data_IF_887363058636
#
_entry.id   IF_887363058636
#
_cell.length_a   1.000
_cell.length_b   1.000
_cell.length_c   1.000
_cell.angle_alpha   90.00
_cell.angle_beta   90.00
_cell.angle_gamma   90.00
#
_symmetry.space_group_name_H-M   'P 1'
#
loop_
_entity.id
_entity.type
_entity.pdbx_description
1 polymer ?
#
# COMPACT_ATOMS: atom_id res chain seq x y z
N UNK A 1 1.96 -29.31 31.70
CA UNK A 1 2.13 -27.71 32.14
C UNK A 1 0.85 -27.76 32.56
N UNK A 2 0.97 -27.56 34.11
CA UNK A 2 -0.29 -27.09 34.57
C UNK A 2 -0.93 -25.25 35.00
N UNK A 3 -1.69 -24.71 33.91
CA UNK A 3 -1.83 -23.51 33.61
C UNK A 3 -2.96 -23.25 35.11
N UNK A 4 -3.40 -24.20 36.06
CA UNK A 4 -3.88 -23.85 37.59
C UNK A 4 -2.83 -23.53 38.30
N UNK A 5 -1.16 -24.22 37.97
CA UNK A 5 -0.07 -24.13 39.03
C UNK A 5 0.79 -22.43 38.89
N UNK A 6 1.17 -21.57 39.83
CA UNK A 6 1.72 -20.11 39.80
C UNK A 6 2.87 -20.22 38.62
N UNK A 7 3.92 -21.26 38.70
CA UNK A 7 4.83 -20.84 37.64
C UNK A 7 3.95 -21.40 36.54
N UNK A 8 2.90 -21.74 36.10
CA UNK A 8 2.62 -22.09 34.88
C UNK A 8 1.57 -21.16 34.32
N UNK A 9 1.25 -20.56 35.12
CA UNK A 9 0.08 -19.00 34.87
C UNK A 9 1.41 -18.14 34.45
N UNK A 10 2.40 -18.06 35.17
CA UNK A 10 3.67 -16.84 35.08
C UNK A 10 4.02 -16.97 34.20
N UNK A 11 4.52 -18.54 33.35
CA UNK A 11 5.19 -18.42 32.37
C UNK A 11 4.48 -18.20 30.70
N UNK A 12 3.19 -18.13 31.14
CA UNK A 12 2.50 -18.24 30.10
C UNK A 12 1.82 -16.40 29.73
N UNK A 13 1.65 -15.83 31.29
CA UNK A 13 1.83 -14.48 30.83
C UNK A 13 3.13 -13.92 30.66
N UNK A 14 4.50 -14.44 30.67
CA UNK A 14 5.68 -13.98 30.37
C UNK A 14 5.86 -14.05 28.60
N UNK A 15 5.23 -15.17 28.60
CA UNK A 15 5.17 -15.40 27.00
C UNK A 15 3.99 -14.44 25.99
N UNK A 16 3.25 -14.29 27.02
CA UNK A 16 2.25 -13.46 26.03
C UNK A 16 2.62 -11.98 26.14
N UNK A 17 3.68 -11.67 27.46
CA UNK A 17 3.93 -10.06 27.46
C UNK A 17 5.10 -10.23 25.83
N UNK A 18 5.33 -11.41 25.96
CA UNK A 18 6.88 -11.06 24.92
C UNK A 18 6.33 -11.06 23.60
N UNK A 19 5.20 -11.59 23.11
CA UNK A 19 4.27 -11.40 22.02
C UNK A 19 3.87 -10.00 21.56
N UNK A 20 3.41 -10.07 22.76
CA UNK A 20 2.59 -7.89 23.01
C UNK A 20 3.96 -7.10 22.71
N UNK A 21 5.05 -7.39 23.14
CA UNK A 21 6.14 -6.13 22.73
C UNK A 21 6.47 -6.58 21.33
N UNK A 22 6.40 -7.94 20.64
CA UNK A 22 6.61 -7.92 19.33
C UNK A 22 5.03 -7.18 18.42
N UNK A 23 4.39 -6.84 19.62
CA UNK A 23 3.22 -5.77 18.71
C UNK A 23 3.39 -5.04 18.57
N UNK A 24 3.90 -4.34 19.49
CA UNK A 24 4.52 -2.77 20.28
C UNK A 24 5.65 -2.56 19.63
N UNK A 25 7.25 -3.01 19.67
CA UNK A 25 8.42 -2.99 18.42
C UNK A 25 8.31 -2.72 16.71
N UNK A 26 6.70 -3.56 16.97
CA UNK A 26 6.56 -3.75 15.00
C UNK A 26 6.31 -2.26 14.64
N UNK A 27 5.50 -0.91 15.53
CA UNK A 27 5.22 0.02 15.34
C UNK A 27 6.57 1.55 14.56
N UNK A 28 7.70 1.12 15.54
CA UNK A 28 8.68 1.82 15.05
C UNK A 28 9.98 1.59 14.16
N UNK A 29 9.51 1.36 12.86
CA UNK A 29 10.65 1.13 11.98
C UNK A 29 10.66 2.12 11.08
N UNK A 30 11.67 3.52 11.28
CA UNK A 30 11.15 4.46 10.10
C UNK A 30 11.36 3.72 9.20
N UNK A 31 11.17 3.80 8.26
CA UNK A 31 10.98 3.78 6.78
C UNK A 31 13.12 3.27 6.16
N UNK A 32 13.45 1.89 6.64
CA UNK A 32 14.68 2.32 6.06
C UNK A 32 14.63 2.28 4.53
N UNK A 33 15.07 3.24 4.35
CA UNK A 33 15.35 3.24 2.71
C UNK A 33 16.52 1.69 2.30
N UNK A 34 15.65 0.53 1.78
CA UNK A 34 16.26 -0.70 1.27
C UNK A 34 16.49 -0.18 0.07
N UNK A 35 17.79 -0.14 -0.24
CA UNK A 35 18.27 0.11 -1.63
C UNK A 35 18.69 -1.11 -1.99
N UNK A 36 17.16 -2.17 -2.00
CA UNK A 36 17.65 -3.33 -2.67
C UNK A 36 17.75 -3.21 -4.29
N UNK A 37 18.75 -3.62 -4.37
CA UNK A 37 19.23 -3.92 -6.38
C UNK A 37 18.89 -4.75 -6.85
N UNK A 38 17.42 -5.30 -6.79
CA UNK A 38 16.89 -5.88 -7.55
C UNK A 38 15.32 -4.95 -7.91
N UNK A 39 15.49 -4.40 -9.10
CA UNK A 39 14.77 -3.84 -10.01
C UNK A 39 13.74 -4.50 -10.27
N UNK A 40 12.88 -4.43 -9.49
CA UNK A 40 11.34 -5.09 -9.79
C UNK A 40 10.83 -3.33 -9.98
N UNK A 41 10.67 -3.44 -11.62
CA UNK A 41 10.03 -2.45 -11.82
C UNK A 41 8.59 -1.85 -10.84
N UNK A 42 8.98 -0.62 -10.01
CA UNK A 42 7.80 -0.62 -9.58
C UNK A 42 7.15 0.50 -10.52
N UNK A 43 6.15 0.11 -10.68
CA UNK A 43 5.08 1.11 -11.98
C UNK A 43 5.12 2.24 -11.69
N UNK A 44 5.84 3.01 -12.50
CA UNK A 44 5.98 4.41 -11.99
C UNK A 44 4.08 5.38 -12.52
N UNK A 45 3.29 4.44 -12.38
CA UNK A 45 1.72 4.48 -12.94
C UNK A 45 0.52 3.92 -11.65
N UNK A 46 1.14 3.64 -10.28
CA UNK A 46 0.35 3.93 -9.59
C UNK A 46 0.03 5.12 -8.48
N UNK A 47 -1.02 5.48 -8.92
CA UNK A 47 -1.62 6.74 -7.88
C UNK A 47 -1.25 6.72 -6.56
N UNK A 48 -0.73 7.24 -6.05
CA UNK A 48 -0.32 7.10 -4.45
C UNK A 48 -1.81 6.49 -4.00
N UNK A 49 -2.02 5.82 -2.49
CA UNK A 49 -3.26 5.34 -1.98
C UNK A 49 -3.78 6.60 -1.64
N UNK A 50 -5.47 6.61 -1.99
CA UNK A 50 -6.52 7.62 -1.84
C UNK A 50 -6.19 7.24 -0.53
N UNK A 51 -6.07 6.01 0.17
CA UNK A 51 -6.45 5.83 1.81
C UNK A 51 -5.68 4.77 2.28
N UNK A 52 -4.61 5.66 3.08
CA UNK A 52 -3.49 4.78 3.62
C UNK A 52 -3.93 3.83 4.80
N UNK A 53 -5.30 4.25 5.26
CA UNK A 53 -5.69 2.92 6.22
C UNK A 53 -5.98 1.44 5.91
N UNK A 54 -6.43 1.07 3.93
CA UNK A 54 -6.57 0.36 3.69
C UNK A 54 -5.57 -0.90 3.32
N UNK A 55 -4.49 -0.43 4.05
CA UNK A 55 -3.55 -1.37 3.40
C UNK A 55 -3.64 -2.09 4.18
N UNK A 56 -3.01 -3.63 3.40
CA UNK A 56 -3.06 -5.03 4.14
C UNK A 56 -1.75 -4.62 5.20
N UNK A 57 -1.84 -5.34 6.33
CA UNK A 57 -0.58 -5.38 7.49
C UNK A 57 0.25 -6.15 7.12
N UNK A 58 2.02 -5.87 6.72
CA UNK A 58 3.21 -6.55 6.44
C UNK A 58 3.28 -7.54 6.64
N UNK A 59 4.17 -8.63 5.77
CA UNK A 59 4.39 -10.14 6.38
C UNK A 59 4.51 -10.24 7.68
N UNK A 60 5.61 -9.19 8.54
CA UNK A 60 6.06 -9.31 9.98
C UNK A 60 5.24 -9.48 10.71
N UNK A 61 3.70 -7.95 10.79
CA UNK A 61 2.86 -8.28 11.54
C UNK A 61 1.84 -9.22 11.62
N UNK A 62 1.75 -9.91 10.23
CA UNK A 62 0.92 -10.94 9.53
C UNK A 62 1.19 -12.55 10.68
N UNK A 63 2.75 -12.61 10.63
CA UNK A 63 3.74 -13.74 11.12
C UNK A 63 3.19 -13.75 12.84
N UNK A 64 3.55 -12.48 13.40
CA UNK A 64 3.30 -11.89 14.94
C UNK A 64 1.62 -12.15 15.10
N UNK A 65 0.23 -11.87 14.19
CA UNK A 65 -1.04 -12.25 14.56
C UNK A 65 -1.21 -13.80 14.49
N UNK A 66 -0.80 -14.56 13.39
CA UNK A 66 -0.77 -16.30 13.47
C UNK A 66 -0.22 -16.76 14.47
N UNK A 67 1.20 -16.42 14.73
CA UNK A 67 1.51 -16.46 16.41
C UNK A 67 0.67 -16.62 17.47
N UNK A 68 0.36 -15.25 17.98
CA UNK A 68 -0.80 -15.05 18.67
C UNK A 68 -1.78 -15.73 18.70
N UNK A 69 -2.14 -16.11 17.30
CA UNK A 69 -3.34 -17.16 17.20
C UNK A 69 -3.20 -18.49 17.57
N UNK A 70 -2.15 -18.56 17.07
CA UNK A 70 -1.70 -20.29 17.79
C UNK A 70 -1.56 -20.61 18.86
N UNK A 71 -0.79 -19.38 19.80
CA UNK A 71 -0.74 -19.32 21.12
C UNK A 71 -2.05 -19.31 21.89
N UNK A 72 -3.16 -18.22 21.82
CA UNK A 72 -4.43 -18.89 22.16
C UNK A 72 -5.37 -19.92 21.94
N UNK A 73 -4.89 -20.62 20.80
CA UNK A 73 -5.15 -22.19 20.67
C UNK A 73 -4.89 -22.86 21.74
N UNK A 74 -3.27 -22.82 21.46
CA UNK A 74 -3.15 -23.74 22.73
C UNK A 74 -2.85 -23.41 23.73
N UNK A 75 -3.12 -22.18 24.34
CA UNK A 75 -3.74 -22.09 25.82
C UNK A 75 -5.12 -22.61 26.23
N UNK A 76 -5.92 -22.31 24.86
CA UNK A 76 -7.42 -22.36 25.08
C UNK A 76 -7.67 -24.35 25.30
N UNK A 77 -6.84 -25.16 24.62
CA UNK A 77 -6.85 -26.39 24.25
C UNK A 77 -5.93 -26.92 25.63
N UNK A 78 -5.20 -26.20 26.74
CA UNK A 78 -4.32 -26.72 27.57
C UNK A 78 -5.73 -26.60 28.46
N UNK A 79 -6.26 -25.45 29.04
CA UNK A 79 -7.75 -25.20 29.69
C UNK A 79 -8.55 -25.97 29.50
N UNK A 80 -8.78 -26.55 28.17
CA UNK A 80 -9.84 -27.50 28.34
C UNK A 80 -9.34 -28.61 28.73
N UNK A 81 -8.46 -29.37 28.30
CA UNK A 81 -7.96 -30.38 29.14
C UNK A 81 -7.67 -30.43 30.23
N UNK A 82 -7.24 -29.01 30.91
CA UNK A 82 -7.29 -29.39 32.59
C UNK A 82 -8.82 -29.13 32.91
N UNK A 83 -9.94 -28.62 32.33
CA UNK A 83 -11.32 -28.93 32.84
C UNK A 83 -11.45 -30.44 32.69
N UNK A 84 -11.26 -31.31 31.55
CA UNK A 84 -11.39 -32.40 31.45
C UNK A 84 -11.04 -33.44 32.48
N UNK A 85 -9.71 -33.04 32.81
CA UNK A 85 -9.28 -33.61 34.31
C UNK A 85 -9.97 -33.35 35.43
N UNK A 86 -10.15 -31.96 35.48
CA UNK A 86 -10.86 -31.27 36.90
C UNK A 86 -12.60 -32.07 36.94
N UNK A 87 -13.23 -32.50 35.50
CA UNK A 87 -14.43 -32.84 36.01
C UNK A 87 -14.53 -34.65 35.96
N UNK A 88 -13.32 -35.20 35.41
CA UNK A 88 -13.56 -36.59 35.73
C UNK A 88 -12.94 -36.76 37.80
N UNK A 89 -12.00 -35.86 38.35
CA UNK A 89 -11.61 -36.00 39.51
C UNK A 89 -12.63 -35.84 40.44
N UNK A 90 -13.64 -34.61 39.81
CA UNK A 90 -14.81 -34.77 40.17
C UNK A 90 -15.60 -35.70 40.81
N UNK A 91 -15.68 -36.54 39.31
CA UNK A 91 -16.76 -37.44 39.32
C UNK A 91 -16.30 -38.74 39.82
N UNK A 92 -15.02 -39.31 39.93
CA UNK A 92 -13.94 -40.06 41.07
C UNK A 92 -14.49 -39.51 42.35
N UNK A 93 -14.33 -38.61 43.10
CA UNK A 93 -14.68 -38.10 44.10
C UNK A 93 -16.45 -38.12 44.33
N UNK A 94 -17.13 -37.81 43.12
CA UNK A 94 -18.34 -38.30 43.44
C UNK A 94 -18.94 -39.72 43.45
N UNK A 95 -18.34 -40.59 42.79
CA UNK A 95 -18.41 -41.88 42.64
C UNK A 95 -18.17 -42.80 44.00
N UNK A 96 -17.53 -42.07 44.86
CA UNK A 96 -16.96 -42.89 46.10
C UNK A 96 -18.68 -42.63 46.70
N UNK A 97 -19.37 -41.77 46.82
CA UNK A 97 -20.60 -41.23 47.55
C UNK A 97 -21.95 -41.40 47.17
N UNK A 98 -22.12 -42.44 45.37
CA UNK A 98 -23.03 -42.91 45.20
C UNK A 98 -22.65 -44.00 44.41
N UNK A 99 -23.44 -45.64 44.74
CA UNK A 99 -23.16 -46.88 44.67
C UNK A 99 -24.18 -47.00 44.04
N UNK A 100 -25.36 -46.15 43.67
CA UNK A 100 -26.57 -46.94 43.31
C UNK A 100 -26.91 -45.24 42.26
N UNK A 101 -27.31 -45.31 41.01
CA UNK A 101 -27.89 -45.42 40.04
C UNK A 101 -27.13 -45.09 38.68
N UNK A 102 -27.98 -46.16 37.46
CA UNK A 102 -27.64 -46.63 36.60
C UNK A 102 -28.24 -45.64 35.47
N UNK A 103 -27.71 -44.33 35.69
CA UNK A 103 -27.74 -43.39 33.76
C UNK A 103 -26.24 -43.17 33.83
N UNK A 104 -26.19 -43.82 32.37
CA UNK A 104 -24.77 -43.57 31.56
C UNK A 104 -25.50 -42.08 31.05
N UNK A 105 -24.95 -40.90 31.86
CA UNK A 105 -25.41 -39.32 30.88
C UNK A 105 -23.94 -39.59 29.76
N UNK A 106 -24.79 -38.85 28.92
CA UNK A 106 -23.52 -38.84 27.69
C UNK A 106 -22.73 -37.67 28.23
N UNK A 107 -21.26 -38.81 27.91
CA UNK A 107 -19.99 -37.83 28.51
C UNK A 107 -19.37 -36.22 28.21
N UNK A 108 -20.49 -35.56 27.06
CA UNK A 108 -20.24 -34.72 26.24
C UNK A 108 -20.89 -33.70 27.05
N UNK A 109 -23.02 -34.22 27.95
CA UNK A 109 -23.21 -33.15 28.61
C UNK A 109 -22.72 -33.22 30.19
N UNK A 110 -21.76 -34.31 30.51
CA UNK A 110 -21.35 -34.38 31.85
C UNK A 110 -20.36 -33.40 31.20
N UNK A 111 -19.43 -33.25 30.50
CA UNK A 111 -18.06 -32.25 30.24
C UNK A 111 -18.81 -30.74 30.43
N UNK A 112 -19.79 -30.58 30.00
CA UNK A 112 -20.53 -29.20 29.69
C UNK A 112 -21.12 -28.66 30.88
N UNK A 113 -22.04 -29.53 31.52
CA UNK A 113 -22.25 -29.50 32.90
C UNK A 113 -22.12 -29.75 34.20
N UNK A 114 -21.05 -30.38 34.98
CA UNK A 114 -20.46 -30.48 35.82
C UNK A 114 -19.90 -29.06 36.38
N UNK A 115 -19.96 -28.97 37.56
CA UNK A 115 -19.47 -28.31 38.42
C UNK A 115 -18.05 -28.23 39.26
N UNK A 116 -17.07 -28.77 38.31
CA UNK A 116 -15.72 -28.99 38.54
C UNK A 116 -14.94 -27.56 38.69
N UNK A 117 -13.96 -27.44 39.52
CA UNK A 117 -13.15 -26.41 39.68
C UNK A 117 -11.83 -26.92 39.53
N UNK A 118 -11.32 -25.71 38.60
CA UNK A 118 -10.06 -25.54 37.67
C UNK A 118 -8.96 -24.88 38.64
N UNK A 119 -9.22 -24.33 40.01
CA UNK A 119 -8.61 -23.80 40.79
C UNK A 119 -8.17 -21.97 40.21
N UNK A 120 -8.98 -21.61 39.16
CA UNK A 120 -9.13 -20.56 39.50
C UNK A 120 -9.90 -19.96 40.86
N UNK A 121 -9.68 -19.28 41.39
CA UNK A 121 -9.83 -18.16 42.43
C UNK A 121 -10.92 -16.95 41.83
N UNK A 122 -10.45 -16.17 40.75
CA UNK A 122 -11.01 -15.29 40.22
C UNK A 122 -12.38 -15.83 39.56
N UNK A 123 -13.29 -14.88 39.69
CA UNK A 123 -14.43 -15.23 38.67
C UNK A 123 -15.57 -16.60 39.37
N UNK A 124 -15.25 -16.30 40.27
CA UNK A 124 -16.06 -17.93 41.43
C UNK A 124 -17.40 -16.84 41.79
N UNK A 125 -17.48 -15.70 41.32
CA UNK A 125 -18.95 -14.78 41.36
C UNK A 125 -20.12 -15.44 40.65
N UNK A 126 -19.34 -15.49 39.26
CA UNK A 126 -19.97 -16.10 38.29
C UNK A 126 -20.26 -17.38 37.95
N UNK A 127 -21.64 -17.54 37.28
CA UNK A 127 -21.62 -19.47 37.13
C UNK A 127 -20.88 -20.27 36.74
N UNK A 128 -20.37 -21.11 37.46
CA UNK A 128 -19.35 -22.19 36.73
C UNK A 128 -18.85 -21.86 35.72
N UNK A 129 -19.70 -22.09 34.68
CA UNK A 129 -20.02 -22.83 33.31
C UNK A 129 -19.35 -21.76 32.59
N UNK A 130 -19.55 -20.19 33.13
CA UNK A 130 -18.95 -18.94 32.37
C UNK A 130 -18.11 -18.40 32.94
N UNK A 131 -17.48 -18.77 33.79
CA UNK A 131 -16.02 -18.50 34.81
C UNK A 131 -15.19 -19.08 34.38
N UNK A 132 -14.20 -18.31 34.20
CA UNK A 132 -12.49 -19.01 34.26
C UNK A 132 -12.73 -20.46 34.29
N UNK A 133 -13.28 -21.03 35.54
CA UNK A 133 -13.45 -21.83 35.84
C UNK A 133 -14.14 -23.41 34.83
N UNK A 134 -14.80 -22.95 34.20
CA UNK A 134 -15.84 -23.27 33.33
C UNK A 134 -15.57 -23.62 31.31
N UNK A 135 -16.27 -24.28 30.86
CA UNK A 135 -15.73 -25.06 29.62
C UNK A 135 -15.90 -23.42 28.60
N UNK A 136 -16.76 -23.10 28.70
CA UNK A 136 -17.89 -22.24 27.85
C UNK A 136 -17.22 -20.68 27.64
N UNK A 137 -16.12 -20.50 29.15
CA UNK A 137 -14.83 -19.63 28.52
C UNK A 137 -13.90 -19.33 27.36
N UNK A 138 -13.03 -21.15 27.49
CA UNK A 138 -12.69 -21.50 26.80
C UNK A 138 -12.57 -21.56 25.33
N UNK A 139 -13.92 -22.48 25.21
CA UNK A 139 -15.10 -22.23 23.96
C UNK A 139 -15.23 -21.04 23.65
N UNK A 140 -15.12 -20.22 24.27
CA UNK A 140 -15.39 -18.99 23.27
C UNK A 140 -13.87 -18.28 22.68
N UNK A 141 -12.56 -18.26 23.92
CA UNK A 141 -11.83 -18.06 22.99
C UNK A 141 -11.08 -18.94 21.63
N UNK A 142 -11.62 -19.71 21.76
CA UNK A 142 -11.27 -21.45 20.78
C UNK A 142 -11.81 -20.98 19.65
N UNK A 143 -13.46 -20.57 19.76
CA UNK A 143 -14.32 -19.91 18.65
C UNK A 143 -13.74 -18.65 18.05
N UNK A 144 -13.43 -17.83 18.89
CA UNK A 144 -12.73 -16.53 18.20
C UNK A 144 -11.12 -16.65 17.92
N UNK A 145 -10.86 -17.82 18.17
CA UNK A 145 -9.39 -18.28 17.07
C UNK A 145 -9.92 -18.79 16.18
N UNK A 146 -10.66 -19.68 15.85
CA UNK A 146 -10.77 -20.47 14.53
C UNK A 146 -11.92 -19.57 13.77
N UNK A 147 -12.57 -18.51 13.88
CA UNK A 147 -13.24 -17.34 13.29
C UNK A 147 -11.87 -16.46 12.35
N UNK A 148 -10.89 -16.25 13.36
CA UNK A 148 -9.66 -15.72 12.89
C UNK A 148 -8.69 -16.07 11.59
N UNK A 149 -8.59 -17.43 11.93
CA UNK A 149 -8.54 -18.34 10.73
C UNK A 149 -8.92 -18.51 9.50
N UNK A 150 -10.33 -18.59 9.97
CA UNK A 150 -10.85 -18.32 8.75
C UNK A 150 -10.81 -16.72 8.03
N UNK A 151 -11.01 -16.17 8.90
CA UNK A 151 -10.85 -15.09 8.36
C UNK A 151 -9.39 -14.43 8.10
N UNK A 152 -8.45 -14.84 7.69
CA UNK A 152 -7.17 -14.98 7.16
C UNK A 152 -6.84 -15.76 6.19
N UNK A 153 -7.72 -16.92 6.06
CA UNK A 153 -7.88 -17.87 5.21
C UNK A 153 -8.76 -16.99 3.69
N UNK A 154 -9.58 -16.38 4.02
CA UNK A 154 -10.08 -15.89 2.96
C UNK A 154 -9.61 -14.68 2.53
N UNK A 155 -8.94 -13.95 2.99
CA UNK A 155 -8.30 -12.66 3.23
C UNK A 155 -7.29 -13.15 1.85
N UNK A 156 -6.31 -13.91 1.96
CA UNK A 156 -5.59 -14.77 1.35
C UNK A 156 -5.91 -15.06 0.26
N UNK A 157 -6.66 -15.95 0.20
CA UNK A 157 -7.63 -16.47 -1.07
C UNK A 157 -8.14 -14.90 -1.92
N UNK A 158 -8.77 -13.95 -1.55
CA UNK A 158 -8.63 -13.03 -2.35
C UNK A 158 -7.30 -12.28 -2.78
N UNK A 159 -6.43 -11.99 -1.98
CA UNK A 159 -5.33 -11.42 -2.16
C UNK A 159 -4.21 -12.15 -3.28
N UNK A 160 -4.45 -13.83 -3.06
CA UNK A 160 -4.00 -14.10 -4.57
C UNK A 160 -4.41 -14.58 -5.64
N UNK A 161 -5.81 -14.60 -5.61
CA UNK A 161 -7.07 -14.36 -6.76
C UNK A 161 -6.73 -12.92 -7.36
N UNK A 162 -6.67 -11.86 -6.73
CA UNK A 162 -6.36 -10.77 -7.47
C UNK A 162 -4.98 -10.77 -7.71
N UNK A 163 -3.96 -10.77 -7.30
CA UNK A 163 -2.40 -10.98 -7.62
C UNK A 163 -2.43 -11.91 -9.20
N UNK A 164 -3.00 -13.15 -9.09
CA UNK A 164 -2.96 -13.96 -10.56
C UNK A 164 -3.49 -13.03 -11.48
N UNK A 165 -5.03 -12.65 -11.02
CA UNK A 165 -5.67 -11.88 -12.40
C UNK A 165 -4.20 -10.77 -12.61
N UNK A 166 -4.15 -9.57 -11.79
CA UNK A 166 -3.38 -8.78 -12.16
C UNK A 166 -1.81 -9.35 -13.17
N UNK A 167 -1.32 -10.80 -12.73
CA UNK A 167 -0.27 -11.39 -13.54
C UNK A 167 -1.06 -11.81 -14.79
N UNK A 168 -1.77 -12.09 -15.01
CA UNK A 168 -2.49 -12.30 -16.36
C UNK A 168 -3.11 -11.00 -17.18
N UNK A 169 -3.89 -9.60 -16.44
CA UNK A 169 -3.77 -9.11 -17.41
C UNK A 169 -1.94 -8.63 -18.17
N UNK A 170 -1.23 -8.58 -16.77
CA UNK A 170 -0.16 -7.79 -17.35
C UNK A 170 0.50 -8.74 -18.91
N UNK A 171 0.52 -10.34 -18.62
CA UNK A 171 0.72 -11.27 -19.43
C UNK A 171 0.15 -11.04 -21.09
N UNK A 172 -1.29 -10.90 -20.76
CA UNK A 172 -1.90 -9.74 -22.02
C UNK A 172 -1.27 -9.00 -22.69
N UNK A 173 -1.29 -7.76 -21.77
CA UNK A 173 -0.48 -6.46 -22.28
C UNK A 173 0.96 -6.25 -22.29
N UNK A 174 1.91 -7.15 -22.37
CA UNK A 174 3.35 -7.45 -23.12
C UNK A 174 2.53 -7.46 -24.56
N UNK A 175 2.25 -8.41 -25.26
CA UNK A 175 2.17 -8.10 -26.38
C UNK A 175 1.42 -7.40 -27.32
N UNK A 176 0.19 -6.58 -26.43
CA UNK A 176 -0.34 -5.35 -27.42
C UNK A 176 0.52 -4.19 -26.99
N UNK A 177 1.59 -3.92 -25.72
CA UNK A 177 2.22 -3.07 -25.63
C UNK A 177 3.37 -2.58 -26.64
N UNK A 178 3.87 -3.69 -27.89
CA UNK A 178 4.04 -3.45 -28.64
C UNK A 178 3.73 -2.81 -29.56
N UNK A 179 2.36 -3.39 -29.94
CA UNK A 179 1.59 -2.98 -31.28
C UNK A 179 0.67 -1.49 -30.84
N UNK A 180 1.00 -0.91 -29.66
CA UNK A 180 0.60 0.25 -29.25
C UNK A 180 1.72 1.22 -29.62
N UNK A 181 2.95 0.71 -29.46
CA UNK A 181 4.36 1.56 -29.45
C UNK A 181 4.54 1.98 -31.11
N UNK A 182 3.80 1.00 -32.01
CA UNK A 182 3.97 1.30 -33.46
C UNK A 182 3.11 1.90 -33.96
N UNK A 183 1.63 2.20 -33.22
CA UNK A 183 0.31 2.75 -34.00
C UNK A 183 -0.55 2.89 -32.60
N UNK A 184 0.02 4.13 -32.24
CA UNK A 184 -0.51 4.67 -30.86
C UNK A 184 -1.96 4.92 -31.18
N UNK A 185 -2.25 5.33 -32.27
CA UNK A 185 -3.62 6.05 -32.58
C UNK A 185 -4.82 4.69 -32.53
N UNK A 186 -4.40 3.84 -33.21
CA UNK A 186 -5.43 2.21 -32.80
C UNK A 186 -6.01 2.04 -31.83
N UNK A 187 -5.84 2.52 -30.63
CA UNK A 187 -6.72 2.77 -29.44
C UNK A 187 -7.95 3.14 -29.79
N UNK A 188 -7.90 4.29 -30.06
CA UNK A 188 -8.78 5.52 -30.40
C UNK A 188 -9.73 5.22 -31.14
N UNK A 189 -8.97 4.65 -32.69
CA UNK A 189 -9.56 3.89 -33.87
C UNK A 189 -10.23 2.79 -33.83
N UNK A 190 -10.05 2.24 -32.85
CA UNK A 190 -10.79 0.87 -32.47
C UNK A 190 -9.64 -0.32 -32.60
N UNK A 191 -9.00 -0.23 -33.21
CA UNK A 191 -7.90 -1.30 -34.15
C UNK A 191 -7.16 -2.02 -33.22
N UNK A 192 -6.88 -1.48 -31.62
CA UNK A 192 -6.45 -2.32 -30.58
C UNK A 192 -7.34 -2.26 -29.74
N UNK A 193 -7.79 -3.80 -29.02
CA UNK A 193 -8.37 -3.48 -27.88
C UNK A 193 -7.89 -3.96 -26.76
N UNK A 194 -7.35 -2.43 -25.71
CA UNK A 194 -7.22 -2.82 -24.41
C UNK A 194 -7.80 -3.86 -23.47
N UNK A 195 -7.20 -4.80 -22.84
CA UNK A 195 -8.23 -5.63 -21.99
C UNK A 195 -8.61 -4.83 -20.48
N UNK A 196 -9.65 -5.20 -20.34
CA UNK A 196 -10.57 -4.77 -19.07
C UNK A 196 -9.48 -4.68 -18.03
N UNK A 197 -10.10 -2.90 -17.59
CA UNK A 197 -9.23 -2.88 -16.17
C UNK A 197 -10.08 -4.06 -15.22
N UNK A 198 -8.33 -4.34 -14.40
CA UNK A 198 -8.81 -5.11 -13.10
C UNK A 198 -9.19 -3.98 -12.13
N UNK A 199 -10.41 -4.70 -11.54
CA UNK A 199 -11.00 -3.43 -10.56
C UNK A 199 -10.42 -3.84 -9.08
N UNK A 200 -10.56 -2.26 -8.07
CA UNK A 200 -10.02 -2.98 -7.28
C UNK A 200 -10.76 -3.73 -6.81
N UNK A 201 -10.13 -5.03 -5.30
CA UNK A 201 -10.63 -5.87 -4.71
C UNK A 201 -11.15 -5.80 -3.33
N UNK A 202 -12.67 -5.48 -3.46
CA UNK A 202 -13.35 -5.23 -1.93
C UNK A 202 -13.55 -6.07 -1.37
N UNK A 203 -13.87 -5.68 -0.32
CA UNK A 203 -14.31 -7.12 1.09
C UNK A 203 -15.69 -7.67 0.41
N UNK A 204 -15.85 -8.68 0.33
CA UNK A 204 -16.83 -9.95 0.14
C UNK A 204 -18.17 -9.23 0.91
N UNK A 205 -19.36 -9.45 0.74
CA UNK A 205 -20.38 -9.73 1.67
C UNK A 205 -20.19 -10.05 2.87
N UNK A 206 -19.50 -11.99 2.16
CA UNK A 206 -19.21 -12.66 3.17
C UNK A 206 -18.45 -11.97 4.13
N UNK A 207 -16.96 -11.77 3.99
CA UNK A 207 -15.90 -10.86 4.76
C UNK A 207 -16.80 -9.91 5.58
N UNK A 208 -17.31 -9.28 5.43
CA UNK A 208 -18.01 -7.95 6.35
C UNK A 208 -19.12 -9.31 7.28
N UNK A 209 -19.78 -9.83 6.98
CA UNK A 209 -20.23 -10.73 7.73
C UNK A 209 -19.58 -11.38 9.02
N UNK A 210 -18.02 -11.90 8.58
CA UNK A 210 -17.37 -12.60 9.41
C UNK A 210 -16.58 -11.57 10.40
N UNK A 211 -16.61 -10.34 9.82
CA UNK A 211 -15.93 -9.19 10.37
C UNK A 211 -16.66 -8.91 12.12
N UNK A 212 -18.52 -8.67 10.89
CA UNK A 212 -19.37 -8.23 12.15
C UNK A 212 -19.29 -9.34 13.65
N UNK A 213 -18.81 -10.75 13.06
CA UNK A 213 -18.82 -12.08 14.02
C UNK A 213 -17.58 -12.07 15.29
N UNK A 214 -16.62 -11.89 14.29
CA UNK A 214 -15.60 -11.96 14.93
C UNK A 214 -15.46 -10.53 16.16
N UNK A 215 -16.04 -9.07 15.90
CA UNK A 215 -16.87 -8.49 16.73
C UNK A 215 -17.44 -8.72 17.63
N UNK A 216 -18.29 -9.80 17.56
CA UNK A 216 -19.44 -10.01 18.25
C UNK A 216 -18.66 -10.87 19.34
N UNK A 217 -18.19 -12.53 19.19
CA UNK A 217 -17.19 -12.95 19.92
C UNK A 217 -16.38 -11.90 20.65
N UNK A 218 -15.06 -11.12 20.00
CA UNK A 218 -14.23 -10.66 20.94
C UNK A 218 -15.23 -9.36 21.80
N UNK A 219 -16.26 -8.80 22.06
CA UNK A 219 -16.78 -7.85 22.86
C UNK A 219 -17.65 -8.88 23.51
N UNK A 220 -18.07 -9.87 23.53
CA UNK A 220 -18.60 -11.16 24.37
C UNK A 220 -17.12 -11.69 25.32
N UNK A 221 -16.34 -12.12 24.95
CA UNK A 221 -14.70 -12.59 26.06
C UNK A 221 -14.56 -11.13 26.33
N UNK A 222 -14.50 -10.04 25.96
CA UNK A 222 -14.16 -9.08 27.10
C UNK A 222 -14.98 -8.57 28.12
N UNK A 223 -16.55 -9.06 27.90
CA UNK A 223 -17.48 -8.61 28.99
C UNK A 223 -17.32 -9.68 29.40
N UNK A 224 -17.26 -11.11 29.34
CA UNK A 224 -16.95 -11.91 30.39
C UNK A 224 -16.02 -12.12 31.42
N UNK A 225 -14.68 -11.68 30.42
CA UNK A 225 -13.28 -11.00 31.05
C UNK A 225 -13.66 -10.47 32.55
N UNK A 226 -13.88 -9.04 31.83
CA UNK A 226 -14.39 -8.04 32.60
C UNK A 226 -15.05 -8.47 33.80
N UNK A 227 -16.32 -9.36 33.99
CA UNK A 227 -17.28 -9.33 35.21
C UNK A 227 -16.10 -10.56 35.94
N UNK A 228 -15.30 -11.69 35.75
CA UNK A 228 -14.47 -11.67 35.88
C UNK A 228 -13.75 -11.49 36.73
N UNK A 229 -12.89 -10.37 36.44
CA UNK A 229 -11.70 -9.58 37.21
C UNK A 229 -12.92 -8.70 38.38
N UNK A 230 -14.20 -8.77 37.80
CA UNK A 230 -14.81 -7.61 38.70
C UNK A 230 -14.19 -8.26 40.26
N UNK A 231 -14.65 -10.13 40.23
CA UNK A 231 -14.86 -10.17 41.53
C UNK A 231 -13.22 -10.09 42.33
N UNK A 232 -12.06 -9.74 41.52
CA UNK A 232 -11.18 -9.64 42.05
C UNK A 232 -10.64 -8.15 43.07
N UNK A 233 -11.58 -7.17 42.15
CA UNK A 233 -11.67 -5.57 42.59
C UNK A 233 -12.32 -5.75 43.69
N UNK A 234 -13.98 -6.66 44.00
CA UNK A 234 -14.62 -6.06 44.80
C UNK A 234 -13.93 -6.95 46.07
N UNK A 235 -13.02 -8.15 46.03
CA UNK A 235 -12.60 -8.18 47.18
C UNK A 235 -11.17 -7.98 47.51
N UNK A 236 -10.49 -7.04 46.44
CA UNK A 236 -9.64 -5.98 46.65
C UNK A 236 -10.17 -4.84 47.74
N UNK A 237 -11.60 -4.36 46.94
CA UNK A 237 -12.72 -3.53 47.96
C UNK A 237 -13.48 -4.10 49.03
N UNK A 238 -13.64 -4.88 49.71
CA UNK A 238 -13.89 -5.28 50.96
C UNK A 238 -13.33 -5.40 51.78
N UNK A 239 -13.71 -4.86 53.12
CA UNK A 239 -12.53 -4.45 54.47
C UNK A 239 -12.83 -5.83 55.21
N UNK A 240 -11.58 -6.04 55.85
CA UNK A 240 -10.47 -5.38 55.98
C UNK A 240 -9.53 -5.37 54.75
N UNK A 241 -8.86 -4.51 53.47
CA UNK A 241 -8.91 -4.23 52.30
C UNK A 241 -7.67 -5.86 52.05
N UNK A 242 -7.97 -6.47 50.98
CA UNK A 242 -6.89 -7.11 50.60
C UNK A 242 -6.29 -8.42 51.68
N UNK A 243 -6.84 -8.87 52.69
CA UNK A 243 -6.53 -9.83 53.63
C UNK A 243 -6.48 -11.01 53.15
N UNK A 244 -7.33 -11.00 52.38
CA UNK A 244 -7.98 -12.60 51.47
C UNK A 244 -7.11 -12.76 50.38
N UNK A 245 -6.30 -11.78 49.76
CA UNK A 245 -5.17 -11.58 48.36
C UNK A 245 -4.26 -12.70 48.58
N UNK A 246 -4.25 -13.60 47.63
CA UNK A 246 -3.01 -13.95 47.76
C UNK A 246 -1.74 -14.14 46.70
N UNK A 247 -0.61 -14.56 46.05
CA UNK A 247 -0.24 -14.11 45.01
C UNK A 247 -0.95 -14.74 43.88
N UNK A 248 -1.83 -15.75 44.08
CA UNK A 248 -2.08 -16.40 42.71
C UNK A 248 -3.33 -15.54 42.25
N UNK A 249 -3.79 -14.99 42.69
CA UNK A 249 -5.17 -14.06 42.44
C UNK A 249 -4.34 -13.21 41.44
N UNK A 250 -3.59 -12.31 41.92
CA UNK A 250 -2.43 -11.44 41.04
C UNK A 250 -2.34 -12.47 39.78
N UNK A 251 -1.80 -13.38 39.64
CA UNK A 251 -1.61 -14.48 38.58
C UNK A 251 -2.03 -14.58 37.77
N UNK A 252 -3.51 -14.53 38.38
CA UNK A 252 -4.61 -15.24 37.79
C UNK A 252 -5.04 -13.74 36.71
N UNK A 253 -5.52 -12.84 37.50
CA UNK A 253 -6.05 -11.50 36.83
C UNK A 253 -5.13 -11.25 35.88
N UNK A 254 -3.58 -10.83 36.16
CA UNK A 254 -2.46 -10.53 35.26
C UNK A 254 -1.80 -11.68 34.07
N UNK A 255 -2.95 -12.96 33.96
CA UNK A 255 -3.00 -13.84 33.21
C UNK A 255 -3.94 -13.50 32.30
N UNK A 256 -5.54 -13.55 32.98
CA UNK A 256 -6.38 -13.64 31.99
C UNK A 256 -6.56 -11.71 30.84
N UNK A 257 -5.86 -10.83 31.50
CA UNK A 257 -5.83 -9.75 31.26
C UNK A 257 -4.67 -9.74 30.02
N UNK A 258 -3.95 -10.34 30.15
CA UNK A 258 -3.09 -10.43 28.89
C UNK A 258 -3.59 -11.29 27.77
N UNK A 259 -3.73 -12.43 28.29
CA UNK A 259 -4.99 -13.22 27.17
C UNK A 259 -5.96 -12.39 26.65
N UNK A 260 -6.79 -11.34 27.25
CA UNK A 260 -7.48 -10.63 26.32
C UNK A 260 -6.75 -9.70 25.71
N UNK A 261 -5.98 -8.84 26.00
CA UNK A 261 -5.20 -8.28 25.29
C UNK A 261 -4.42 -8.68 23.95
N UNK A 262 -4.37 -9.66 24.18
CA UNK A 262 -3.68 -10.93 22.87
C UNK A 262 -4.92 -11.27 21.67
N UNK A 263 -5.89 -11.43 22.28
CA UNK A 263 -7.03 -11.94 21.84
C UNK A 263 -7.67 -10.35 20.57
N UNK A 264 -7.81 -9.55 21.35
CA UNK A 264 -8.23 -8.13 21.50
C UNK A 264 -7.43 -7.45 20.11
N UNK A 265 -6.67 -7.42 20.28
CA UNK A 265 -5.06 -7.08 19.37
C UNK A 265 -5.11 -7.72 18.02
N UNK A 266 -5.15 -9.46 18.41
CA UNK A 266 -5.25 -9.81 17.12
C UNK A 266 -6.43 -9.93 16.21
N UNK A 267 -7.75 -9.88 16.80
CA UNK A 267 -9.16 -9.74 16.65
C UNK A 267 -8.76 -8.27 15.51
N UNK A 268 -8.48 -7.24 16.18
CA UNK A 268 -8.36 -5.64 15.42
C UNK A 268 -7.24 -6.02 14.20
N UNK A 269 -5.93 -6.70 14.12
CA UNK A 269 -4.83 -6.56 13.05
C UNK A 269 -5.66 -7.97 11.86
N UNK A 270 -6.36 -8.95 12.00
CA UNK A 270 -7.51 -9.78 11.58
C UNK A 270 -8.20 -9.33 10.85
N UNK A 271 -8.85 -8.02 11.81
CA UNK A 271 -10.29 -7.14 10.82
C UNK A 271 -10.25 -6.39 9.61
N UNK A 272 -8.97 -5.43 10.25
CA UNK A 272 -7.80 -4.40 9.11
C UNK A 272 -7.31 -5.77 8.04
N UNK A 273 -7.44 -6.72 8.19
CA UNK A 273 -6.35 -7.71 7.55
C UNK A 273 -8.16 -8.00 6.25
N UNK A 274 -8.73 -8.25 6.83
CA UNK A 274 -10.30 -8.43 5.81
C UNK A 274 -10.27 -7.17 5.15
N UNK A 275 -10.72 -6.05 5.99
CA UNK A 275 -11.05 -4.82 5.32
C UNK A 275 -10.05 -4.48 3.95
N UNK A 276 -8.78 -4.77 4.20
CA UNK A 276 -7.60 -4.21 2.94
C UNK A 276 -8.24 -4.35 1.77
N UNK A 277 -8.07 -3.51 0.98
CA UNK A 277 -8.60 -3.00 -0.41
C UNK A 277 -7.25 -3.08 -0.98
N UNK A 278 -7.36 -4.32 -2.33
CA UNK A 278 -6.05 -4.47 -2.91
C UNK A 278 -6.30 -3.45 -4.57
N UNK A 279 -5.44 -2.49 -4.72
CA UNK A 279 -5.18 -2.03 -5.53
C UNK A 279 -5.33 -2.69 -6.92
N UNK A 280 -6.01 -1.66 -7.72
CA UNK A 280 -6.98 -2.32 -8.96
C UNK A 280 -6.08 -1.44 -10.25
N UNK A 281 -6.50 -1.68 -11.39
CA UNK A 281 -6.19 -1.17 -12.94
C UNK A 281 -7.01 0.33 -13.09
N UNK A 282 -8.36 0.26 -12.17
CA UNK A 282 -9.03 1.27 -12.35
C UNK A 282 -8.75 2.77 -12.29
N UNK A 283 -7.32 2.40 -11.27
CA UNK A 283 -6.75 3.96 -11.47
C UNK A 283 -6.14 4.36 -12.44
N UNK A 284 -5.93 3.97 -13.49
CA UNK A 284 -5.47 4.54 -15.25
C UNK A 284 -5.58 5.34 -15.18
N UNK A 285 -4.70 5.84 -15.87
CA UNK A 285 -4.90 7.72 -16.45
C UNK A 285 -5.60 7.41 -16.98
N UNK A 286 -6.21 6.45 -17.71
CA UNK A 286 -7.26 5.88 -19.03
C UNK A 286 -8.75 5.93 -18.94
N UNK A 287 -9.31 7.32 -19.03
CA UNK A 287 -10.73 6.98 -18.80
C UNK A 287 -12.04 6.17 -18.92
N UNK A 288 -12.44 5.45 -17.93
CA UNK A 288 -13.32 4.41 -18.63
C UNK A 288 -14.34 4.49 -19.53
N UNK A 289 -14.36 6.04 -20.33
CA UNK A 289 -14.99 6.55 -21.54
C UNK A 289 -14.80 6.02 -22.33
N UNK A 290 -13.28 6.19 -22.21
CA UNK A 290 -12.27 6.08 -23.93
C UNK A 290 -12.04 4.67 -23.52
N UNK A 291 -12.02 4.09 -23.09
CA UNK A 291 -11.92 2.33 -23.18
C UNK A 291 -13.73 2.19 -23.69
N UNK A 292 -14.98 2.30 -23.52
CA UNK A 292 -15.80 1.67 -23.45
C UNK A 292 -16.70 2.73 -25.16
N UNK A 293 -15.33 3.63 -25.57
CA UNK A 293 -15.57 4.22 -26.66
C UNK A 293 -14.71 3.44 -28.03
N UNK A 294 -13.53 2.95 -27.52
CA UNK A 294 -12.84 2.25 -28.30
C UNK A 294 -13.67 0.48 -28.93
N UNK A 295 -14.56 -0.09 -27.40
CA UNK A 295 -14.59 -1.33 -27.62
C UNK A 295 -16.42 -0.69 -28.72
N UNK A 296 -17.16 0.59 -28.58
CA UNK A 296 -18.03 0.68 -29.39
C UNK A 296 -18.10 1.01 -30.69
N UNK A 297 -17.02 1.32 -30.68
CA UNK A 297 -16.71 1.65 -32.24
C UNK A 297 -16.22 0.37 -32.77
N UNK A 298 -15.43 -0.62 -32.43
CA UNK A 298 -15.23 -1.49 -33.12
C UNK A 298 -16.33 -2.48 -33.20
N UNK A 299 -17.33 -2.62 -32.23
CA UNK A 299 -18.43 -3.60 -32.72
C UNK A 299 -19.42 -2.91 -33.91
N UNK A 300 -19.44 -1.32 -33.57
CA UNK A 300 -19.82 -1.44 -35.04
C UNK A 300 -18.99 -1.52 -36.32
N UNK A 301 -17.83 -1.51 -36.21
CA UNK A 301 -16.97 -1.94 -37.62
C UNK A 301 -17.14 -3.49 -37.60
N UNK A 302 -17.40 -4.25 -36.44
CA UNK A 302 -17.39 -5.43 -36.93
C UNK A 302 -19.14 -5.84 -36.93
N UNK A 303 -19.87 -4.63 -37.17
CA UNK A 303 -21.15 -5.33 -37.45
C UNK A 303 -21.26 -4.67 -38.86
N UNK A 304 -20.63 -3.94 -39.24
CA UNK A 304 -20.42 -3.41 -40.96
C UNK A 304 -19.56 -4.27 -41.55
N UNK A 305 -18.93 -5.46 -41.54
CA UNK A 305 -18.47 -6.32 -42.11
C UNK A 305 -19.16 -7.10 -42.46
N UNK A 306 -20.02 -7.14 -43.51
CA UNK A 306 -20.75 -7.95 -43.91
C UNK A 306 -20.17 -9.84 -44.33
N UNK A 307 -20.82 -10.85 -43.90
CA UNK A 307 -20.62 -12.15 -44.01
C UNK A 307 -20.36 -12.69 -45.32
N UNK A 308 -20.28 -12.06 -46.30
CA UNK A 308 -20.66 -12.41 -48.00
C UNK A 308 -18.77 -12.48 -48.09
N UNK A 309 -18.44 -13.79 -48.75
CA UNK A 309 -16.95 -13.37 -49.22
C UNK A 309 -16.71 -12.19 -50.08
N UNK A 310 -16.19 -11.46 -50.16
CA UNK A 310 -15.19 -9.71 -50.71
C UNK A 310 -15.55 -9.97 -52.16
N UNK A 311 -16.57 -9.93 -53.19
CA UNK A 311 -15.75 -9.75 -54.69
C UNK A 311 -14.39 -9.00 -55.27
N UNK A 312 -13.84 -9.24 -56.16
CA UNK A 312 -12.76 -8.58 -56.30
C UNK A 312 -13.32 -7.47 -56.80
N UNK A 313 -14.79 -6.53 -57.32
CA UNK A 313 -14.47 -5.41 -57.24
C UNK A 313 -14.40 -4.20 -56.10
N UNK A 314 -15.42 -4.98 -54.91
CA UNK A 314 -15.32 -4.41 -53.92
C UNK A 314 -13.94 -4.35 -53.24
N UNK A 315 -12.82 -5.10 -53.62
CA UNK A 315 -11.74 -5.06 -53.05
C UNK A 315 -11.19 -3.77 -53.53
N UNK A 316 -11.27 -3.71 -55.28
CA UNK A 316 -10.85 -2.81 -56.22
C UNK A 316 -11.44 -1.44 -55.99
N UNK A 317 -12.58 -1.50 -55.30
CA UNK A 317 -13.30 0.01 -55.40
C UNK A 317 -12.93 0.34 -53.94
N UNK A 318 -12.84 -0.79 -52.90
CA UNK A 318 -11.81 0.13 -51.21
C UNK A 318 -11.02 -0.09 -51.54
N UNK A 319 -9.65 -0.34 -52.87
CA UNK A 319 -8.32 0.18 -53.06
C UNK A 319 -8.38 1.49 -53.65
N UNK A 320 -9.14 1.83 -54.69
CA UNK A 320 -9.16 3.07 -55.50
C UNK A 320 -9.20 4.42 -53.87
N UNK A 321 -10.59 3.96 -53.56
CA UNK A 321 -10.71 4.80 -52.05
C UNK A 321 -9.99 5.40 -51.12
N UNK A 322 -9.61 4.20 -50.66
CA UNK A 322 -7.91 4.27 -50.21
C UNK A 322 -6.55 5.25 -50.69
N UNK A 323 -6.40 4.64 -52.61
CA UNK A 323 -5.62 5.71 -53.00
C UNK A 323 -5.66 6.55 -53.14
N UNK A 324 -7.42 7.12 -53.19
CA UNK A 324 -7.50 8.62 -53.24
C UNK A 324 -7.21 9.35 -52.07
N UNK A 325 -7.98 8.78 -50.94
CA UNK A 325 -7.47 9.56 -49.47
C UNK A 325 -6.08 9.33 -49.28
N UNK A 326 -4.80 8.73 -49.38
CA UNK A 326 -3.63 8.29 -49.86
C UNK A 326 -3.19 9.80 -50.31
N UNK A 327 -3.66 10.47 -51.63
CA UNK A 327 -3.43 11.23 -52.71
C UNK A 327 -3.80 12.53 -52.13
N UNK A 328 -5.28 12.56 -51.40
CA UNK A 328 -5.50 13.55 -51.00
C UNK A 328 -4.43 14.20 -49.24
N UNK A 329 -3.88 13.42 -48.57
CA UNK A 329 -3.18 13.27 -47.64
C UNK A 329 -2.05 13.73 -47.66
N UNK A 330 -1.08 12.77 -49.18
CA UNK A 330 0.15 13.25 -49.45
C UNK A 330 0.24 15.01 -50.31
N UNK A 331 -0.86 15.19 -51.05
CA UNK A 331 -0.91 16.60 -51.09
C UNK A 331 -0.90 17.56 -49.84
N UNK A 332 -1.36 17.84 -48.85
CA UNK A 332 -1.53 18.28 -47.59
C UNK A 332 -0.29 18.17 -47.12
N UNK A 333 0.39 16.87 -47.00
CA UNK A 333 1.99 16.98 -46.29
C UNK A 333 2.93 18.04 -47.19
N UNK A 334 2.54 17.65 -48.56
CA UNK A 334 3.65 18.85 -49.71
C UNK A 334 3.37 20.07 -49.17
N UNK A 335 2.04 20.80 -49.21
CA UNK A 335 1.39 21.89 -48.56
C UNK A 335 2.16 22.25 -47.74
N UNK A 336 2.60 21.39 -46.20
CA UNK A 336 2.79 22.08 -45.24
C UNK A 336 4.60 21.85 -45.05
N UNK A 337 5.14 20.56 -45.72
CA UNK A 337 6.34 21.02 -46.06
C UNK A 337 6.89 22.22 -46.80
N UNK A 338 5.75 22.57 -47.54
CA UNK A 338 6.13 24.09 -48.68
C UNK A 338 6.31 25.31 -47.43
N UNK A 339 5.10 25.20 -46.63
CA UNK A 339 5.19 26.17 -45.25
C UNK A 339 6.14 26.31 -44.66
N UNK A 340 6.56 24.95 -44.01
CA UNK A 340 7.63 24.77 -43.09
C UNK A 340 8.96 25.31 -43.52
N UNK A 341 9.12 25.14 -45.00
CA UNK A 341 10.22 25.35 -45.44
C UNK A 341 10.28 27.05 -45.71
N UNK A 342 9.59 27.36 -45.99
CA UNK A 342 9.23 29.51 -45.75
C UNK A 342 9.31 30.15 -44.39
N UNK A 343 9.31 29.14 -43.57
CA UNK A 343 9.46 29.52 -42.05
C UNK A 343 10.57 29.13 -41.92
N UNK A 344 11.34 28.19 -42.09
CA UNK A 344 12.56 27.92 -42.13
C UNK A 344 13.67 29.28 -43.18
N UNK A 345 13.05 29.49 -43.92
CA UNK A 345 13.96 30.79 -44.88
C UNK A 345 13.73 31.83 -44.29
N UNK A 346 12.92 32.36 -43.79
CA UNK A 346 12.31 33.66 -42.99
C UNK A 346 13.37 33.88 -41.66
N UNK A 347 13.33 32.47 -41.08
CA UNK A 347 14.69 32.24 -39.78
C UNK A 347 15.67 32.19 -39.96
N UNK A 348 16.16 31.76 -41.15
CA UNK A 348 17.42 31.89 -41.99
C UNK A 348 17.93 33.41 -42.12
N UNK A 349 16.92 34.47 -42.89
CA UNK A 349 17.02 35.73 -43.07
C UNK A 349 17.32 36.59 -41.44
N UNK A 350 16.65 36.50 -40.35
CA UNK A 350 15.93 36.77 -39.25
C UNK A 350 17.93 36.40 -38.68
N UNK A 351 17.92 35.60 -38.62
CA UNK A 351 19.25 35.35 -38.02
C UNK A 351 20.59 35.93 -38.97
N UNK A 352 20.32 35.97 -39.85
CA UNK A 352 21.07 36.83 -40.60
C UNK A 352 21.43 37.98 -40.30
N UNK A 353 20.20 39.23 -40.13
CA UNK A 353 19.94 40.37 -39.23
C UNK A 353 20.39 40.31 -37.93
N UNK A 354 20.40 39.53 -37.17
CA UNK A 354 20.94 39.29 -35.92
C UNK A 354 21.58 38.77 -35.76
N UNK A 355 22.79 38.38 -36.28
CA UNK A 355 23.94 38.39 -36.78
C UNK A 355 24.59 39.67 -37.12
N UNK A 356 23.93 40.66 -38.28
CA UNK A 356 24.67 41.90 -38.67
C UNK A 356 24.41 42.77 -37.13
N UNK A 357 23.20 42.92 -36.97
CA UNK A 357 23.58 43.16 -35.38
C UNK A 357 24.00 43.40 -34.07
N UNK A 358 24.48 42.14 -33.59
CA UNK A 358 25.91 41.13 -33.36
C UNK A 358 26.97 41.64 -33.00
N UNK A 359 27.28 42.00 -35.04
CA UNK A 359 28.73 42.35 -35.09
C UNK A 359 28.68 44.06 -34.98
N UNK A 360 27.58 44.62 -35.55
CA UNK A 360 27.23 46.12 -35.19
C UNK A 360 27.27 46.33 -33.23
N UNK A 361 27.00 45.73 -32.45
CA UNK A 361 27.36 45.69 -31.09
C UNK A 361 28.51 45.27 -30.51
N UNK A 362 29.39 44.55 -31.37
CA UNK A 362 30.81 44.51 -30.97
C UNK A 362 31.65 45.41 -31.44
N UNK A 363 31.14 46.02 -32.55
CA UNK A 363 32.02 47.10 -33.50
C UNK A 363 32.19 48.29 -31.66
N UNK A 364 30.37 48.87 -31.50
CA UNK A 364 30.21 49.76 -30.53
C UNK A 364 30.74 48.97 -29.59
N UNK A 365 30.99 47.89 -28.81
CA UNK A 365 31.87 48.02 -27.48
C UNK A 365 33.31 47.70 -27.80
N UNK A 366 33.90 47.66 -28.74
CA UNK A 366 35.52 47.90 -29.22
C UNK A 366 35.83 49.39 -29.49
N UNK A 367 34.66 50.26 -29.64
CA UNK A 367 34.57 51.39 -29.59
C UNK A 367 34.64 52.44 -28.08
N UNK A 368 33.85 51.58 -27.57
CA UNK A 368 33.55 52.07 -26.06
C UNK A 368 34.74 51.72 -25.07
N UNK A 369 35.16 50.25 -25.52
CA UNK A 369 36.56 49.90 -24.78
C UNK A 369 37.92 50.95 -25.17
N UNK A 370 38.03 51.30 -26.73
CA UNK A 370 38.82 52.28 -26.72
C UNK A 370 38.98 53.99 -26.62
N UNK A 371 37.13 54.10 -26.15
CA UNK A 371 37.13 55.20 -25.64
C UNK A 371 37.69 55.30 -24.27
N UNK A 372 37.33 54.01 -23.49
CA UNK A 372 37.90 54.22 -22.26
C UNK A 372 38.77 53.53 -21.86
N UNK A 373 39.86 53.31 -22.56
CA UNK A 373 41.43 53.59 -22.64
C UNK A 373 41.97 54.92 -23.05
N UNK A 374 40.94 55.71 -24.03
CA UNK A 374 41.62 56.85 -24.05
C UNK A 374 41.43 57.76 -22.95
N UNK A 375 40.51 57.29 -22.38
CA UNK A 375 39.78 58.00 -20.80
C UNK A 375 40.69 57.76 -19.98
N UNK A 376 41.32 56.78 -19.75
CA UNK A 376 42.17 56.13 -18.28
C UNK A 376 43.72 56.78 -18.90
N UNK A 377 44.66 56.84 -20.16
CA UNK A 377 45.02 58.11 -20.75
C UNK A 377 45.27 59.49 -20.55
N UNK A 378 43.96 60.06 -20.37
CA UNK A 378 43.48 61.14 -20.24
C UNK A 378 43.15 61.34 -18.44
N UNK A 379 44.81 62.03 -17.88
CA UNK A 379 44.50 62.22 -16.53
C UNK A 379 43.19 62.62 -15.81
N UNK A 380 42.91 61.67 -14.38
CA UNK A 380 42.55 62.44 -13.17
C UNK A 380 41.54 63.93 -13.07
N UNK A 381 40.56 63.56 -14.21
CA UNK A 381 39.39 64.80 -13.93
C UNK A 381 38.26 63.79 -13.56
N UNK A 382 37.78 64.11 -12.02
CA UNK A 382 36.62 63.68 -11.53
C UNK A 382 34.80 64.94 -12.46
N UNK A 383 35.09 63.98 -13.10
CA UNK A 383 33.53 64.56 -13.72
C UNK A 383 32.46 63.78 -13.12
N UNK A 384 32.08 64.42 -12.20
CA UNK A 384 30.83 64.69 -11.23
C UNK A 384 29.92 62.71 -11.23
N UNK A 385 30.00 62.51 -9.86
CA UNK A 385 28.97 61.01 -9.45
C UNK A 385 27.70 61.75 -9.66
N UNK A 386 27.47 62.82 -9.64
CA UNK A 386 26.08 62.96 -10.03
C UNK A 386 25.46 63.56 -11.33
N UNK A 387 26.06 62.88 -12.43
CA UNK A 387 25.79 62.50 -13.65
C UNK A 387 25.22 61.59 -14.08
N UNK A 388 25.96 60.27 -13.42
CA UNK A 388 26.02 59.07 -13.49
C UNK A 388 24.51 58.63 -12.92
N UNK A 389 23.73 59.36 -11.88
CA UNK A 389 22.78 58.98 -11.48
C UNK A 389 21.39 59.67 -11.56
N UNK A 390 21.35 60.48 -12.98
CA UNK A 390 20.37 60.63 -13.48
C UNK A 390 20.08 60.03 -14.94
N UNK A 391 20.54 59.20 -14.98
CA UNK A 391 20.37 58.11 -16.29
C UNK A 391 20.01 56.82 -15.86
N UNK A 392 20.35 56.51 -14.61
CA UNK A 392 20.16 55.06 -14.09
C UNK A 392 18.88 54.81 -13.35
N UNK A 393 18.31 56.19 -12.84
CA UNK A 393 16.88 55.71 -12.66
C UNK A 393 15.45 55.34 -13.46
N UNK A 394 16.15 55.94 -14.97
CA UNK A 394 14.61 55.88 -15.73
C UNK A 394 14.67 54.62 -16.66
N UNK A 395 16.07 53.84 -16.27
CA UNK A 395 16.02 52.27 -16.56
C UNK A 395 15.84 51.33 -16.19
N UNK A 396 15.34 51.59 -14.48
CA UNK A 396 15.16 50.24 -13.59
C UNK A 396 13.61 50.58 -12.99
N UNK A 397 12.75 51.30 -13.65
CA UNK A 397 10.91 51.74 -12.91
C UNK A 397 10.53 50.44 -13.87
N UNK A 398 11.03 49.64 -14.04
CA UNK A 398 10.12 48.09 -14.66
C UNK A 398 10.48 46.98 -14.39
N UNK A 399 9.31 46.85 -13.41
CA UNK A 399 9.49 45.33 -13.16
C UNK A 399 10.31 44.73 -11.99
N UNK A 400 10.19 44.57 -10.79
CA UNK A 400 11.16 43.97 -9.86
C UNK A 400 10.44 42.43 -9.92
N UNK A 401 11.64 41.81 -10.80
CA UNK A 401 11.40 40.17 -10.33
C UNK A 401 12.57 39.45 -9.77
N UNK A 402 12.45 39.29 -8.05
CA UNK A 402 13.34 38.99 -7.39
C UNK A 402 14.33 38.16 -7.86
N UNK A 403 15.77 38.44 -7.64
CA UNK A 403 16.92 37.59 -7.86
C UNK A 403 17.02 36.68 -6.81
N UNK A 404 16.75 35.18 -6.91
CA UNK A 404 16.94 34.09 -6.44
C UNK A 404 18.21 33.32 -7.12
N UNK A 405 18.76 33.47 -8.43
CA UNK A 405 19.94 32.47 -8.53
C UNK A 405 21.19 33.06 -8.38
N UNK A 406 21.60 32.96 -7.41
CA UNK A 406 23.62 33.42 -7.70
C UNK A 406 24.16 32.84 -8.85
N UNK A 407 24.47 33.42 -9.72
CA UNK A 407 24.80 33.08 -10.65
C UNK A 407 26.21 33.20 -11.00
N UNK A 408 26.86 32.64 -10.13
CA UNK A 408 28.54 32.62 -9.93
C UNK A 408 29.21 31.77 -11.20
N UNK A 409 30.02 33.35 -12.35
CA UNK A 409 30.35 32.49 -13.90
C UNK A 409 30.85 31.60 -13.93
N UNK A 410 31.41 31.11 -12.34
CA UNK A 410 33.03 30.26 -12.30
C UNK A 410 32.01 29.27 -12.05
N UNK A 411 31.49 28.97 -11.28
CA UNK A 411 30.60 27.62 -10.78
C UNK A 411 30.57 26.81 -11.99
N UNK A 412 29.22 28.13 -13.10
CA UNK A 412 28.68 27.20 -14.33
C UNK A 412 29.76 26.94 -15.29
N UNK A 413 31.08 27.39 -15.33
CA UNK A 413 31.72 27.25 -16.15
C UNK A 413 32.15 25.88 -15.92
N UNK A 414 32.68 26.05 -14.50
CA UNK A 414 33.35 24.42 -14.03
C UNK A 414 32.31 23.42 -13.89
N UNK A 415 31.10 23.46 -13.73
CA UNK A 415 29.68 22.66 -13.81
C UNK A 415 29.60 22.25 -15.52
N UNK A 416 29.51 23.05 -16.28
CA UNK A 416 30.02 22.66 -18.03
C UNK A 416 31.09 22.31 -18.35
N UNK A 417 31.76 22.07 -17.80
CA UNK A 417 33.45 21.75 -18.25
C UNK A 417 32.82 19.90 -17.28
N UNK A 418 32.77 20.18 -16.35
CA UNK A 418 32.46 18.64 -15.66
C UNK A 418 31.60 17.72 -16.06
N UNK A 419 30.65 18.44 -16.75
CA UNK A 419 29.53 17.57 -17.17
C UNK A 419 30.29 17.26 -18.85
N UNK A 420 30.69 18.04 -19.61
CA UNK A 420 31.10 17.63 -20.77
C UNK A 420 32.76 16.29 -20.34
N UNK A 421 33.29 16.43 -19.37
CA UNK A 421 34.06 15.29 -19.30
C UNK A 421 33.29 13.79 -18.79
N UNK A 422 32.42 14.19 -18.39
CA UNK A 422 31.62 12.80 -17.74
C UNK A 422 31.31 12.91 -19.09
N UNK A 423 30.78 13.07 -20.12
CA UNK A 423 29.73 12.60 -21.26
C UNK A 423 31.15 11.61 -22.41
N UNK A 424 32.45 12.72 -22.15
CA UNK A 424 33.24 11.72 -22.35
C UNK A 424 33.86 10.23 -22.10
N UNK A 425 33.45 10.07 -20.74
CA UNK A 425 33.96 8.72 -19.98
C UNK A 425 32.73 7.94 -20.31
N UNK A 426 31.62 8.56 -20.66
CA UNK A 426 30.23 7.20 -20.98
C UNK A 426 30.11 6.94 -22.37
N UNK A 427 30.89 7.71 -23.00
CA UNK A 427 30.81 7.68 -24.63
C UNK A 427 32.50 6.07 -24.96
N UNK A 428 33.76 6.36 -24.24
CA UNK A 428 34.13 5.56 -23.56
C UNK A 428 34.03 3.87 -23.02
N UNK A 429 32.99 4.14 -22.52
CA UNK A 429 32.30 3.02 -22.14
C UNK A 429 31.41 1.92 -22.63
N UNK A 430 30.74 2.72 -23.81
CA UNK A 430 30.12 1.79 -24.84
C UNK A 430 30.85 0.99 -26.00
N UNK A 431 32.15 1.64 -25.76
CA UNK A 431 32.74 0.77 -26.89
C UNK A 431 33.80 -0.47 -26.50
N UNK A 432 33.28 -0.59 -25.41
CA UNK A 432 34.10 -1.72 -24.87
C UNK A 432 33.28 -3.46 -24.53
N UNK A 433 32.00 -3.10 -24.61
CA UNK A 433 30.80 -4.17 -24.13
C UNK A 433 30.37 -5.01 -26.12
N UNK A 434 31.47 -5.21 -26.90
CA UNK A 434 30.86 -5.79 -28.01
C UNK A 434 32.72 -6.58 -28.27
N UNK A 435 32.58 -7.50 -27.76
CA UNK A 435 33.27 -8.65 -28.00
C UNK A 435 32.79 -10.11 -27.04
#
# INVERSE_FOLDING_TARGET
MKIGSVNGQVLIAIFTIVIIFFFWSGGSKKSRRVTTTTVVHQRYYSNPPRNPLNRPPGFISMFVVCAAICFLIISSTIALSEWDDAVKKHNHDAKECKHNDHNCTNYFEEFLTTDADMGFEVGNELPISLSPNGPYYWIGFLAGSVLMIIGIYSAENRRYGHKKQLKEAEKKLRPMLRRLALDPNGVVEGRIRLPDAIQVSKPTKFNEKLIILIYAISALMLILTFLSIGSYFNELSGEPYGQNMNTKHDAQVFLLLSLLFLHSTACQKVAKYLFAEYEGEDDSLIPTQVRRQSIKIEENRVRELSTDPATASDVLEALSKEMEAAKAEAALLRQELDETRNKVKGLETELVEKTTELESIQEITKSMEKIVEENKDAGDKSLSLNDSVMVGDNLFNGDKIDKQIINDPEAIARAAIEAYREGQRERNKIDLDFD
#
